data_IF_461219477144
#
_entry.id   IF_461219477144
#
_cell.length_a   1.000
_cell.length_b   1.000
_cell.length_c   1.000
_cell.angle_alpha   90.00
_cell.angle_beta   90.00
_cell.angle_gamma   90.00
#
_symmetry.space_group_name_H-M   'P 1'
#
loop_
_entity.id
_entity.type
_entity.pdbx_description
1 polymer ?
#
# COMPACT_ATOMS: atom_id res chain seq x y z
N UNK A 1 52.45 16.69 17.11
CA UNK A 1 51.33 15.69 16.34
C UNK A 1 51.45 16.06 14.62
N UNK A 2 51.77 14.94 14.12
CA UNK A 2 51.81 14.82 12.41
C UNK A 2 50.86 15.91 12.27
N UNK A 3 50.82 16.72 10.70
CA UNK A 3 49.84 17.13 10.19
C UNK A 3 48.61 16.57 9.40
N UNK A 4 49.27 15.25 9.65
CA UNK A 4 47.94 13.91 8.92
C UNK A 4 47.38 13.96 10.29
N UNK A 5 48.25 13.31 11.89
CA UNK A 5 47.20 12.99 12.14
C UNK A 5 46.49 13.97 13.15
N UNK A 6 46.29 15.03 12.83
CA UNK A 6 45.47 16.30 12.87
C UNK A 6 44.60 16.54 11.66
N UNK A 7 44.42 16.04 10.75
CA UNK A 7 43.61 15.86 9.63
C UNK A 7 42.83 14.77 10.36
N UNK A 8 43.38 13.38 10.43
CA UNK A 8 42.45 12.23 10.50
C UNK A 8 41.82 12.56 12.01
N UNK A 9 42.33 13.02 12.97
CA UNK A 9 41.39 13.68 14.11
C UNK A 9 40.16 14.28 13.77
N UNK A 10 40.51 15.58 12.81
CA UNK A 10 39.62 16.37 12.77
C UNK A 10 38.11 15.79 12.03
N UNK A 11 38.72 14.58 10.91
CA UNK A 11 37.80 14.07 10.02
C UNK A 11 37.04 13.16 11.25
N UNK A 12 37.25 12.23 11.85
CA UNK A 12 36.98 11.88 12.67
C UNK A 12 36.18 12.36 13.46
N UNK A 13 36.11 13.60 14.19
CA UNK A 13 35.33 14.05 15.26
C UNK A 13 34.21 14.91 14.21
N UNK A 14 34.24 15.57 12.89
CA UNK A 14 33.12 16.13 12.41
C UNK A 14 32.25 14.87 12.09
N UNK A 15 33.07 13.40 11.48
CA UNK A 15 32.20 12.07 10.91
C UNK A 15 31.06 12.07 12.15
N UNK A 16 31.85 11.79 13.53
CA UNK A 16 31.43 11.70 14.79
C UNK A 16 30.20 12.54 15.40
N UNK A 17 30.52 14.00 15.54
CA UNK A 17 29.22 14.80 15.13
C UNK A 17 28.40 15.01 14.05
N UNK A 18 28.59 14.57 13.15
CA UNK A 18 27.32 14.32 11.84
C UNK A 18 26.20 12.91 12.04
N UNK A 19 27.28 11.71 12.64
CA UNK A 19 26.64 10.88 12.57
C UNK A 19 24.94 11.22 14.21
N UNK A 20 25.98 11.64 15.58
CA UNK A 20 25.36 12.25 16.33
C UNK A 20 24.39 12.57 16.17
N UNK A 21 24.33 13.80 14.77
CA UNK A 21 23.14 14.55 14.45
C UNK A 21 21.91 13.95 13.66
N UNK A 22 22.16 12.58 13.00
CA UNK A 22 21.56 11.95 11.89
C UNK A 22 20.33 11.35 13.44
N UNK A 23 21.38 10.45 13.91
CA UNK A 23 20.65 9.80 15.13
C UNK A 23 19.83 10.44 15.92
N UNK A 24 20.20 11.41 16.35
CA UNK A 24 19.28 12.11 17.16
C UNK A 24 17.88 12.41 16.33
N UNK A 25 18.27 13.16 15.32
CA UNK A 25 17.17 13.51 14.05
C UNK A 25 16.46 12.62 13.93
N UNK A 26 17.02 11.35 13.55
CA UNK A 26 15.94 9.79 13.72
C UNK A 26 14.97 9.55 14.73
N UNK A 27 15.89 9.52 15.96
CA UNK A 27 15.09 9.12 17.19
C UNK A 27 13.71 9.60 17.72
N UNK A 28 13.92 11.37 17.06
CA UNK A 28 12.75 12.26 17.55
C UNK A 28 11.70 12.39 16.31
N UNK A 29 12.06 12.09 14.91
CA UNK A 29 11.37 11.80 13.67
C UNK A 29 10.35 10.34 13.59
N UNK A 30 11.61 9.41 13.83
CA UNK A 30 11.16 7.78 13.77
C UNK A 30 9.45 7.82 14.31
N UNK A 31 8.98 8.10 15.71
CA UNK A 31 7.76 8.05 16.49
C UNK A 31 7.05 8.74 15.41
N UNK A 32 6.97 10.07 14.95
CA UNK A 32 5.88 10.37 14.23
C UNK A 32 5.38 9.98 12.64
N UNK A 33 6.70 9.60 11.83
CA UNK A 33 6.60 8.86 10.83
C UNK A 33 5.71 7.50 10.66
N UNK A 34 5.92 6.72 12.20
CA UNK A 34 5.58 5.88 12.32
C UNK A 34 3.82 5.96 12.48
N UNK A 35 3.55 6.72 13.14
CA UNK A 35 2.09 7.00 13.91
C UNK A 35 1.80 7.71 12.46
N UNK A 36 1.85 8.45 11.42
CA UNK A 36 1.32 8.46 10.32
C UNK A 36 1.30 7.79 9.16
N UNK A 37 1.82 6.51 8.99
CA UNK A 37 1.95 5.71 8.61
C UNK A 37 0.50 4.64 8.55
N UNK A 38 0.96 4.54 9.95
CA UNK A 38 -0.35 4.01 10.57
C UNK A 38 -1.57 4.68 10.12
N UNK A 39 -2.11 6.02 10.65
CA UNK A 39 -3.19 6.40 10.15
C UNK A 39 -3.83 6.39 9.38
N UNK A 40 -2.42 6.59 8.14
CA UNK A 40 -2.66 6.77 6.79
C UNK A 40 -3.13 5.10 6.32
N UNK A 41 -2.77 4.31 7.04
CA UNK A 41 -3.34 3.13 6.78
C UNK A 41 -4.65 2.34 7.07
N UNK A 42 -4.98 3.08 8.18
CA UNK A 42 -6.31 2.53 8.80
C UNK A 42 -7.46 3.95 8.07
N UNK A 43 -7.04 4.99 7.41
CA UNK A 43 -7.83 6.08 7.01
C UNK A 43 -7.66 5.23 5.43
N UNK A 44 -6.81 4.40 4.71
CA UNK A 44 -7.45 3.73 3.50
C UNK A 44 -7.88 2.31 3.92
N UNK A 45 -7.84 1.52 4.95
CA UNK A 45 -8.68 0.68 4.92
C UNK A 45 -10.14 0.94 4.95
N UNK A 46 -10.36 2.31 5.69
CA UNK A 46 -12.08 2.90 5.68
C UNK A 46 -11.94 3.12 4.21
N UNK A 47 -11.63 4.08 3.14
CA UNK A 47 -11.51 4.07 2.27
C UNK A 47 -11.91 2.85 0.97
N UNK A 48 -11.52 1.77 1.36
CA UNK A 48 -11.75 0.71 0.38
C UNK A 48 -12.33 -0.03 0.95
N UNK A 49 -13.33 -0.24 2.45
CA UNK A 49 -14.24 -0.79 3.06
C UNK A 49 -15.45 0.90 3.61
N UNK A 50 -15.84 1.10 2.90
CA UNK A 50 -16.46 2.19 3.05
C UNK A 50 -18.14 1.95 4.23
N UNK A 51 -18.51 0.91 4.19
CA UNK A 51 -19.37 0.24 5.17
C UNK A 51 -18.42 0.13 6.61
N UNK A 52 -17.49 -0.29 6.80
CA UNK A 52 -16.72 -0.18 8.37
C UNK A 52 -16.41 1.20 8.98
N UNK A 53 -16.93 0.92 10.41
CA UNK A 53 -16.74 2.06 11.06
C UNK A 53 -15.30 1.69 12.60
N UNK A 54 -14.88 0.45 12.30
CA UNK A 54 -13.96 -0.37 13.19
C UNK A 54 -13.03 -0.91 12.48
N UNK A 55 -12.21 -1.23 12.35
CA UNK A 55 -10.73 -2.27 12.02
C UNK A 55 -10.44 -3.16 12.82
N UNK A 56 -10.04 -4.60 12.44
CA UNK A 56 -9.81 -5.41 13.47
C UNK A 56 -8.65 -5.99 12.66
N UNK A 57 -7.29 -6.15 13.08
CA UNK A 57 -6.26 -6.84 12.33
C UNK A 57 -5.78 -8.43 12.74
N UNK A 58 -6.10 -9.16 11.83
CA UNK A 58 -5.79 -10.62 11.93
C UNK A 58 -4.56 -10.99 11.20
N UNK A 59 -3.40 -11.23 11.05
CA UNK A 59 -2.15 -12.04 10.93
C UNK A 59 -2.54 -13.41 10.34
N UNK A 60 -2.58 -14.01 8.72
CA UNK A 60 -2.73 -15.32 8.26
C UNK A 60 -1.65 -15.72 7.47
N UNK A 61 -0.84 -16.69 7.85
CA UNK A 61 0.14 -17.03 6.87
C UNK A 61 1.59 -15.55 7.34
N UNK A 62 1.79 -15.36 5.78
CA UNK A 62 2.40 -14.06 5.54
C UNK A 62 1.91 -13.30 5.47
N UNK A 63 0.66 -13.03 5.51
CA UNK A 63 -0.33 -11.79 4.99
C UNK A 63 -0.98 -11.34 6.12
N UNK A 64 -0.90 -9.70 5.97
CA UNK A 64 -1.97 -8.95 7.40
C UNK A 64 -2.97 -8.97 6.54
N UNK A 65 -3.88 -9.41 7.36
CA UNK A 65 -5.47 -8.27 7.03
C UNK A 65 -6.46 -7.70 7.94
N UNK A 66 -6.81 -6.81 7.38
CA UNK A 66 -7.95 -5.98 8.39
C UNK A 66 -9.07 -6.15 7.73
N UNK A 67 -9.74 -6.69 9.05
CA UNK A 67 -11.21 -6.69 9.01
C UNK A 67 -12.04 -5.88 9.22
N UNK A 68 -12.84 -5.17 7.83
CA UNK A 68 -13.63 -3.68 8.37
C UNK A 68 -14.86 -4.39 9.03
N UNK A 69 -15.48 -3.58 10.14
CA UNK A 69 -16.66 -4.10 11.15
C UNK A 69 -17.45 -2.85 10.82
N UNK A 70 -18.95 -2.73 10.57
CA UNK A 70 -20.07 -2.11 11.20
C UNK A 70 -20.24 -1.56 12.58
N UNK A 71 -20.71 -0.58 13.11
CA UNK A 71 -21.11 -0.25 14.26
C UNK A 71 -21.87 -1.14 14.98
N UNK A 72 -22.92 -1.88 14.26
CA UNK A 72 -22.94 -3.59 15.06
C UNK A 72 -22.09 -4.43 14.92
N UNK A 73 -20.62 -4.50 14.79
CA UNK A 73 -19.85 -5.38 14.82
C UNK A 73 -19.84 -6.20 13.56
N UNK A 74 -20.97 -6.46 12.79
CA UNK A 74 -21.01 -7.21 11.19
C UNK A 74 -19.80 -6.47 10.23
N UNK A 75 -19.26 -7.99 9.66
CA UNK A 75 -17.64 -8.01 8.85
C UNK A 75 -18.64 -7.54 7.71
N UNK A 76 -18.15 -6.19 6.95
CA UNK A 76 -17.95 -5.80 6.17
C UNK A 76 -17.09 -6.27 4.23
N UNK A 77 -16.31 -6.51 4.96
CA UNK A 77 -14.80 -7.24 3.99
C UNK A 77 -13.57 -6.97 4.42
N UNK A 78 -12.70 -7.52 4.26
CA UNK A 78 -11.32 -7.25 4.40
C UNK A 78 -10.31 -6.56 3.42
N UNK A 79 -9.57 -5.68 4.37
CA UNK A 79 -8.29 -5.59 3.89
C UNK A 79 -7.51 -5.93 3.11
N UNK A 80 -6.51 -5.83 2.26
CA UNK A 80 -4.89 -6.46 2.46
C UNK A 80 -4.27 -5.26 1.69
N UNK A 81 -2.77 -5.12 2.29
CA UNK A 81 -1.69 -4.87 1.38
C UNK A 81 -1.16 -5.41 0.26
N UNK A 82 -0.79 -4.97 -0.81
CA UNK A 82 -0.26 -5.62 -2.07
C UNK A 82 0.93 -4.49 -2.79
N UNK A 83 1.90 -4.86 -3.66
CA UNK A 83 2.81 -4.24 -4.07
C UNK A 83 2.92 -4.45 -5.76
N UNK A 84 2.84 -3.38 -6.34
CA UNK A 84 3.12 -3.64 -7.63
C UNK A 84 4.37 -3.27 -8.06
N UNK A 85 5.12 -3.34 -9.52
CA UNK A 85 6.72 -2.89 -8.97
C UNK A 85 6.06 -2.19 -10.60
N UNK A 86 6.23 -0.51 -10.44
CA UNK A 86 5.60 0.82 -11.03
C UNK A 86 7.10 1.04 -12.26
N UNK A 87 7.27 2.31 -12.95
CA UNK A 87 7.96 2.50 -13.39
C UNK A 87 9.16 3.14 -12.89
N UNK A 88 8.88 4.22 -11.83
CA UNK A 88 10.23 4.86 -11.48
C UNK A 88 10.24 3.83 -9.45
N UNK A 89 8.87 3.32 -9.49
CA UNK A 89 9.60 2.40 -8.23
C UNK A 89 8.13 1.34 -7.49
N UNK A 90 8.45 1.31 -6.41
CA UNK A 90 7.03 0.51 -6.01
C UNK A 90 5.68 1.00 -5.93
N UNK A 91 4.95 0.14 -6.31
CA UNK A 91 3.44 0.78 -5.55
C UNK A 91 2.82 0.04 -4.65
N UNK A 92 2.90 0.78 -3.83
CA UNK A 92 2.03 -0.08 -2.35
C UNK A 92 0.55 0.23 -2.58
N UNK A 93 -0.51 -0.60 -2.33
CA UNK A 93 -1.90 -0.62 -2.66
C UNK A 93 -2.40 -1.42 -1.53
N UNK A 94 -3.52 -0.56 -0.90
CA UNK A 94 -4.62 -1.12 -0.26
C UNK A 94 -5.82 -1.28 -0.64
N UNK A 95 -6.67 -2.94 -0.89
CA UNK A 95 -7.45 -3.62 -1.57
C UNK A 95 -8.39 -4.25 -0.67
N UNK A 96 -9.60 -3.47 -1.13
CA UNK A 96 -10.46 -4.20 -0.39
C UNK A 96 -11.66 -5.20 -0.94
N UNK A 97 -11.40 -6.32 -0.77
CA UNK A 97 -12.76 -7.47 -1.02
C UNK A 97 -13.45 -7.69 -0.20
N UNK A 98 -14.42 -7.91 -0.42
CA UNK A 98 -15.83 -8.85 -0.39
C UNK A 98 -15.90 -10.44 -0.44
N UNK A 99 -15.05 -11.21 0.65
CA UNK A 99 -15.26 -12.79 0.40
C UNK A 99 -17.15 -13.37 0.32
N UNK A 100 -17.61 -12.95 0.14
CA UNK A 100 -19.21 -13.53 0.18
C UNK A 100 -19.85 -13.26 -1.20
N UNK A 101 -18.92 -12.13 -1.58
CA UNK A 101 -19.57 -11.93 -3.17
C UNK A 101 -18.76 -12.38 -4.20
N UNK A 102 -17.22 -12.21 -3.82
CA UNK A 102 -16.18 -12.65 -4.30
C UNK A 102 -16.08 -11.56 -5.42
N UNK A 103 -16.15 -10.07 -4.84
CA UNK A 103 -15.84 -8.72 -5.42
C UNK A 103 -14.59 -7.83 -4.80
N UNK A 104 -14.29 -6.95 -5.58
CA UNK A 104 -13.70 -5.15 -4.70
C UNK A 104 -14.44 -4.82 -4.63
N UNK A 105 -14.27 -4.50 -3.40
CA UNK A 105 -15.06 -3.51 -2.62
C UNK A 105 -14.45 -1.88 -3.43
N UNK A 106 -12.83 -2.00 -3.45
CA UNK A 106 -12.26 -0.79 -4.39
C UNK A 106 -10.52 -0.88 -3.85
N UNK A 107 -9.61 0.18 -4.05
CA UNK A 107 -8.29 0.58 -4.11
C UNK A 107 -7.76 1.47 -3.91
N UNK A 108 -6.71 1.66 -3.10
CA UNK A 108 -6.23 2.92 -2.60
C UNK A 108 -4.73 2.65 -2.36
N UNK A 109 -3.88 4.16 -3.38
CA UNK A 109 -2.80 3.94 -3.12
C UNK A 109 -2.22 4.55 -2.69
N UNK A 110 -1.41 3.04 -0.88
CA UNK A 110 -0.97 3.64 -0.05
C UNK A 110 0.64 4.79 -0.40
N UNK A 111 1.66 4.07 -1.28
CA UNK A 111 2.62 4.76 -1.70
C UNK A 111 3.12 4.52 -3.09
N UNK A 112 3.64 5.32 -3.33
CA UNK A 112 4.32 5.14 -4.88
C UNK A 112 5.08 6.50 -4.86
N UNK A 113 6.58 6.22 -6.10
CA UNK A 113 7.45 7.03 -6.41
C UNK A 113 7.68 7.03 -7.76
N UNK A 114 5.84 7.09 -8.22
CA UNK A 114 5.50 7.44 -9.80
C UNK A 114 5.90 9.15 -10.17
N UNK A 115 5.82 9.68 -11.46
CA UNK A 115 6.39 10.78 -11.58
C UNK A 115 4.70 11.54 -11.77
N UNK A 116 5.22 12.63 -11.52
CA UNK A 116 3.78 13.52 -10.83
C UNK A 116 3.32 14.07 -12.22
N UNK A 117 1.80 13.89 -12.44
CA UNK A 117 1.15 14.00 -13.76
C UNK A 117 1.20 13.10 -14.84
N UNK A 118 1.75 11.96 -14.61
CA UNK A 118 1.78 10.96 -15.27
C UNK A 118 1.42 9.54 -14.69
N UNK A 119 2.56 8.64 -14.44
CA UNK A 119 2.39 7.43 -13.72
C UNK A 119 1.61 7.51 -11.89
N UNK A 120 1.71 9.17 -11.28
CA UNK A 120 1.52 9.83 -10.12
C UNK A 120 -0.39 9.56 -10.03
N UNK A 121 -1.13 9.47 -11.35
CA UNK A 121 -2.20 9.59 -11.98
C UNK A 121 -2.89 8.46 -11.49
N UNK A 122 -2.66 7.00 -11.22
CA UNK A 122 -3.03 5.99 -10.56
C UNK A 122 -3.76 6.45 -8.94
N UNK A 123 -3.70 7.63 -8.72
CA UNK A 123 -4.31 7.59 -7.73
C UNK A 123 -5.15 8.59 -7.43
N UNK A 124 -5.50 8.74 -8.90
CA UNK A 124 -7.13 9.79 -8.82
C UNK A 124 -7.75 8.76 -8.94
N UNK A 125 -9.28 9.36 -8.62
CA UNK A 125 -10.38 8.31 -8.66
C UNK A 125 -11.00 8.03 -9.76
N UNK A 126 -10.85 8.96 -10.89
CA UNK A 126 -11.29 7.91 -12.12
C UNK A 126 -10.22 6.88 -12.44
N UNK A 127 -9.39 6.44 -12.20
CA UNK A 127 -8.49 5.01 -11.83
C UNK A 127 -8.73 4.40 -11.37
N UNK A 128 -9.00 4.88 -10.03
CA UNK A 128 -9.34 3.69 -8.90
C UNK A 128 -10.75 3.26 -8.80
N UNK A 129 -11.66 3.79 -9.34
CA UNK A 129 -13.23 4.02 -9.03
C UNK A 129 -12.95 2.10 -9.96
N UNK A 130 -12.81 2.35 -11.82
CA UNK A 130 -12.68 1.04 -12.36
C UNK A 130 -12.83 -0.09 -11.39
N UNK A 131 -11.64 -0.54 -10.13
CA UNK A 131 -11.66 -1.72 -9.44
C UNK A 131 -13.04 -2.05 -8.50
N UNK A 132 -13.48 -1.02 -8.18
CA UNK A 132 -14.50 -1.44 -7.64
C UNK A 132 -15.78 -2.30 -8.05
N UNK A 133 -16.15 -3.20 -7.39
CA UNK A 133 -17.47 -4.31 -7.94
C UNK A 133 -16.42 -5.25 -9.20
N UNK A 134 -15.47 -4.81 -9.50
CA UNK A 134 -14.86 -6.00 -10.45
C UNK A 134 -14.57 -7.34 -9.54
N UNK A 135 -14.61 -8.86 -10.15
CA UNK A 135 -14.48 -10.40 -9.56
C UNK A 135 -13.35 -10.48 -9.55
N UNK A 136 -13.17 -10.97 -8.84
CA UNK A 136 -11.82 -11.83 -8.49
C UNK A 136 -11.35 -12.66 -9.42
N UNK A 137 -12.04 -13.49 -10.25
CA UNK A 137 -11.79 -13.76 -11.44
C UNK A 137 -11.44 -12.81 -12.92
N UNK A 138 -11.96 -11.62 -12.64
CA UNK A 138 -11.47 -11.03 -13.66
C UNK A 138 -9.74 -10.78 -14.31
N UNK A 139 -9.47 -10.45 -15.34
CA UNK A 139 -8.66 -10.89 -15.84
C UNK A 139 -7.03 -9.88 -15.17
N UNK A 140 -7.79 -8.64 -14.85
CA UNK A 140 -7.21 -7.34 -14.62
C UNK A 140 -5.64 -6.90 -15.67
N UNK A 141 -6.17 -7.14 -16.74
CA UNK A 141 -5.46 -6.78 -18.17
C UNK A 141 -5.80 -5.75 -18.18
N UNK A 142 -4.50 -4.15 -17.98
CA UNK A 142 -4.41 -2.90 -19.26
C UNK A 142 -4.83 -3.02 -19.95
N UNK A 143 -5.73 -2.17 -20.69
CA UNK A 143 -6.11 -2.23 -21.80
C UNK A 143 -7.03 -2.93 -22.70
N UNK A 144 -7.39 -3.92 -21.77
CA UNK A 144 -8.42 -5.11 -21.94
C UNK A 144 -9.62 -4.85 -20.69
N UNK A 145 -9.86 -4.81 -19.81
CA UNK A 145 -10.92 -5.13 -18.44
C UNK A 145 -9.85 -3.77 -17.64
N UNK A 146 -9.03 -3.56 -17.87
CA UNK A 146 -8.53 -2.09 -16.96
C UNK A 146 -7.94 -1.32 -17.67
N UNK A 147 -8.88 0.00 -17.45
CA UNK A 147 -8.41 1.17 -18.37
C UNK A 147 -7.41 2.04 -18.32
N UNK A 148 -6.16 2.14 -19.19
CA UNK A 148 -4.86 2.20 -18.79
C UNK A 148 -4.57 3.75 -18.66
N UNK A 149 -3.76 4.72 -17.81
CA UNK A 149 -3.62 5.66 -18.12
C UNK A 149 -2.74 6.03 -19.06
N UNK A 150 -2.86 6.97 -20.08
CA UNK A 150 -2.44 7.50 -21.54
C UNK A 150 -1.01 8.25 -20.84
N UNK A 151 -0.19 7.80 -21.26
CA UNK A 151 1.49 8.01 -20.90
C UNK A 151 1.74 7.27 -19.18
N UNK A 152 0.83 6.70 -19.32
CA UNK A 152 1.51 5.66 -17.46
C UNK A 152 0.68 4.16 -17.77
N UNK A 153 1.03 3.55 -18.66
CA UNK A 153 0.53 2.34 -19.21
C UNK A 153 1.21 1.09 -18.19
N UNK A 154 3.01 1.82 -17.90
CA UNK A 154 3.52 0.92 -17.19
C UNK A 154 3.01 0.44 -15.39
N UNK A 155 2.64 2.18 -14.99
CA UNK A 155 1.92 1.93 -13.95
C UNK A 155 0.22 1.44 -13.69
N UNK A 156 0.02 1.81 -14.51
CA UNK A 156 -1.56 1.17 -14.21
C UNK A 156 -1.61 -0.50 -14.25
N UNK A 157 -0.73 -1.10 -15.65
CA UNK A 157 -0.44 -2.70 -15.67
C UNK A 157 0.63 -3.38 -14.24
N UNK A 158 1.10 -2.17 -13.69
CA UNK A 158 1.49 -2.23 -12.23
C UNK A 158 0.74 -3.07 -11.22
N UNK A 159 -0.03 -1.69 -11.18
CA UNK A 159 -1.40 -2.23 -10.43
C UNK A 159 -2.55 -2.86 -10.59
N UNK A 160 -2.73 -3.30 -11.85
CA UNK A 160 -3.61 -4.30 -12.42
C UNK A 160 -2.86 -5.94 -12.29
N UNK A 161 -1.28 -6.19 -12.53
CA UNK A 161 -0.62 -7.27 -12.09
C UNK A 161 -0.83 -7.32 -10.57
N UNK A 162 -0.42 -6.33 -9.40
CA UNK A 162 -0.10 -6.76 -8.39
C UNK A 162 -1.91 -7.27 -8.03
N UNK A 163 -2.56 -6.68 -8.59
CA UNK A 163 -4.58 -7.31 -7.86
C UNK A 163 -4.42 -8.92 -8.39
N UNK A 164 -3.93 -9.30 -9.28
CA UNK A 164 -4.06 -10.08 -9.92
C UNK A 164 -3.39 -11.54 -9.00
N UNK A 165 -2.45 -11.15 -8.80
CA UNK A 165 -1.41 -12.18 -8.25
C UNK A 165 -1.55 -12.44 -6.36
N UNK A 166 -1.97 -10.77 -6.09
CA UNK A 166 -2.61 -11.13 -4.69
C UNK A 166 -3.99 -11.80 -4.60
N UNK A 167 -5.15 -11.24 -5.23
CA UNK A 167 -6.15 -11.82 -5.15
C UNK A 167 -6.32 -13.30 -5.34
N UNK A 168 -5.53 -13.89 -6.15
CA UNK A 168 -5.26 -15.68 -6.48
C UNK A 168 -4.57 -16.23 -5.07
N UNK A 169 -3.94 -15.78 -4.02
CA UNK A 169 -3.19 -15.74 -3.08
C UNK A 169 -4.46 -15.65 -1.39
N UNK A 170 -5.54 -14.31 -2.30
CA UNK A 170 -6.22 -14.48 -0.94
C UNK A 170 -7.62 -14.86 -0.79
N UNK A 171 -8.05 -15.68 -1.95
CA UNK A 171 -8.69 -16.16 -2.42
C UNK A 171 -8.75 -17.50 -1.52
N UNK A 172 -7.52 -18.26 -1.28
CA UNK A 172 -7.01 -19.28 -0.80
C UNK A 172 -7.21 -19.40 0.51
N UNK A 173 -7.35 -18.18 1.24
CA UNK A 173 -7.06 -17.84 2.21
C UNK A 173 -8.81 -17.64 2.90
N UNK A 174 -9.06 -16.82 1.76
CA UNK A 174 -10.69 -16.28 2.20
C UNK A 174 -11.39 -16.54 0.46
N UNK A 175 -12.20 -18.07 1.01
CA UNK A 175 -12.69 -18.26 -0.45
C UNK A 175 -14.05 -17.98 -0.77
N UNK A 176 -14.44 -17.26 -1.97
CA UNK A 176 -15.37 -17.37 -2.06
C UNK A 176 -16.89 -17.71 -2.03
N UNK A 177 -17.88 -16.86 -1.19
CA UNK A 177 -18.96 -17.49 -0.56
C UNK A 177 -18.31 -17.97 0.85
N UNK A 178 -17.47 -17.86 1.34
CA UNK A 178 -16.32 -18.18 2.75
C UNK A 178 -17.31 -16.87 3.55
N UNK A 179 -17.13 -17.51 5.22
CA UNK A 179 -17.22 -16.85 6.31
C UNK A 179 -15.93 -15.78 6.56
N UNK A 180 -15.87 -15.42 7.05
CA UNK A 180 -14.30 -14.52 7.52
C UNK A 180 -14.34 -13.44 9.05
#
# INVERSE_FOLDING_TARGET
MNQYARMIVVLVIISMASGAVLALSYAVTNPTIQEQARQKLEQSVLVVIPEASRIEEVQKGDMTFYIGLDDAGNKKGIAFKTVGSGFSGSIEIMVGYDPKEGKLLGIDILSMSETPGLGARIKDEAFRSQFKGKSVEDEFVAKQDVEAISGATISSTAVASALKTSLAKVVEIYPVGGDF
#
